data_IF_239840359553
#
_entry.id   IF_239840359553
#
_cell.length_a   1.000
_cell.length_b   1.000
_cell.length_c   1.000
_cell.angle_alpha   90.00
_cell.angle_beta   90.00
_cell.angle_gamma   90.00
#
_symmetry.space_group_name_H-M   'P 1'
#
loop_
_entity.id
_entity.type
_entity.pdbx_description
1 polymer ?
#
# COMPACT_ATOMS: atom_id res chain seq x y z
N UNK A 1 -0.86 -14.73 1.51
CA UNK A 1 0.23 -13.71 2.02
C UNK A 1 1.41 -14.60 2.12
N UNK A 2 2.67 -14.44 1.68
CA UNK A 2 3.52 -14.77 1.65
C UNK A 2 4.72 -15.70 3.09
N UNK A 3 4.91 -16.88 2.73
CA UNK A 3 5.72 -17.51 3.73
C UNK A 3 7.18 -16.33 4.05
N UNK A 4 7.44 -15.54 3.03
CA UNK A 4 8.66 -14.59 2.86
C UNK A 4 8.61 -13.59 3.95
N UNK A 5 7.47 -13.07 4.14
CA UNK A 5 7.50 -11.52 4.63
C UNK A 5 6.97 -12.24 5.86
N UNK A 6 6.59 -13.14 6.48
CA UNK A 6 6.32 -13.63 7.72
C UNK A 6 7.39 -14.19 8.16
N UNK A 7 8.07 -14.93 7.45
CA UNK A 7 9.32 -15.78 8.07
C UNK A 7 10.43 -14.15 7.86
N UNK A 8 10.19 -12.89 7.58
CA UNK A 8 11.46 -11.94 7.62
C UNK A 8 11.03 -11.40 8.84
N UNK A 9 9.85 -11.01 9.45
CA UNK A 9 9.29 -10.23 10.47
C UNK A 9 9.74 -11.36 11.60
N UNK A 10 9.39 -12.49 11.31
CA UNK A 10 9.93 -12.90 12.24
C UNK A 10 11.17 -13.03 13.36
N UNK A 11 12.14 -12.99 12.21
CA UNK A 11 13.59 -12.65 12.38
C UNK A 11 14.01 -11.07 12.66
N UNK A 12 12.75 -10.08 12.57
CA UNK A 12 12.99 -9.08 12.14
C UNK A 12 13.80 -8.08 11.33
N UNK A 13 14.18 -9.00 10.21
CA UNK A 13 14.45 -8.64 8.88
C UNK A 13 13.79 -7.50 8.45
N UNK A 14 13.77 -6.46 7.36
CA UNK A 14 13.06 -5.69 6.56
C UNK A 14 13.13 -6.76 5.14
N UNK A 15 11.64 -6.56 4.90
CA UNK A 15 11.18 -7.13 3.88
C UNK A 15 11.02 -6.33 2.59
N UNK A 16 11.09 -6.99 1.06
CA UNK A 16 10.10 -5.82 -0.18
C UNK A 16 9.09 -7.36 -0.35
N UNK A 17 7.78 -6.62 -0.39
CA UNK A 17 6.87 -7.28 -1.32
C UNK A 17 6.56 -6.80 -2.59
N UNK A 18 6.93 -7.41 -3.69
CA UNK A 18 6.46 -7.02 -5.28
C UNK A 18 5.08 -7.32 -5.85
N UNK A 19 4.40 -6.36 -6.24
CA UNK A 19 2.86 -7.00 -6.66
C UNK A 19 3.29 -7.45 -7.95
N UNK A 20 3.81 -8.19 -8.22
CA UNK A 20 3.39 -9.62 -9.64
C UNK A 20 3.19 -10.77 -8.54
N UNK A 21 3.17 -10.95 -7.60
CA UNK A 21 3.06 -12.54 -7.42
C UNK A 21 1.40 -12.59 -6.95
N UNK A 22 0.75 -13.50 -6.30
CA UNK A 22 -0.46 -13.80 -5.86
C UNK A 22 -1.36 -12.79 -4.72
N UNK A 23 -0.52 -12.23 -3.72
CA UNK A 23 -1.33 -11.23 -3.01
C UNK A 23 -1.71 -10.23 -3.75
N UNK A 24 -2.69 -9.46 -3.62
CA UNK A 24 -3.86 -8.39 -3.95
C UNK A 24 -3.58 -7.18 -3.10
N UNK A 25 -4.03 -6.04 -3.94
CA UNK A 25 -4.19 -4.88 -2.80
C UNK A 25 -5.17 -5.34 -1.51
N UNK A 26 -6.01 -5.46 -1.77
CA UNK A 26 -6.75 -5.68 -0.64
C UNK A 26 -6.22 -6.45 0.36
N UNK A 27 -5.83 -7.81 -0.04
CA UNK A 27 -5.33 -8.59 0.93
C UNK A 27 -4.06 -7.99 1.63
N UNK A 28 -3.28 -7.36 1.16
CA UNK A 28 -2.04 -6.58 2.22
C UNK A 28 -2.68 -5.35 2.46
N UNK A 29 -3.69 -4.67 2.44
CA UNK A 29 -4.55 -3.42 3.33
C UNK A 29 -5.15 -4.40 4.66
N UNK A 30 -5.61 -5.14 4.25
CA UNK A 30 -5.76 -6.12 5.39
C UNK A 30 -5.27 -7.06 6.09
N UNK A 31 -3.55 -7.29 5.85
CA UNK A 31 -2.82 -7.40 6.35
C UNK A 31 -2.39 -7.91 7.87
N UNK A 32 -2.77 -9.01 8.42
CA UNK A 32 -1.91 -8.65 10.48
C UNK A 32 -0.49 -8.88 10.70
N UNK A 33 -0.51 -8.34 11.10
CA UNK A 33 0.68 -7.54 11.69
C UNK A 33 2.25 -8.61 11.02
N UNK A 34 2.02 -9.78 11.28
CA UNK A 34 2.80 -10.56 10.79
C UNK A 34 3.76 -10.88 9.43
N UNK A 35 2.31 -10.43 9.07
CA UNK A 35 2.13 -10.28 7.26
C UNK A 35 3.24 -8.98 6.33
N UNK A 36 3.02 -7.75 7.45
CA UNK A 36 3.32 -6.65 6.78
C UNK A 36 4.90 -6.51 6.18
N UNK A 37 4.78 -6.82 4.89
CA UNK A 37 6.49 -5.82 4.63
C UNK A 37 6.79 -4.66 4.65
N UNK A 38 8.13 -4.29 5.08
CA UNK A 38 8.75 -2.95 5.21
C UNK A 38 8.50 -2.42 4.04
N UNK A 39 8.77 -3.22 2.86
CA UNK A 39 8.43 -2.05 1.47
C UNK A 39 8.00 -2.55 1.20
N UNK A 40 7.01 -1.83 -0.36
CA UNK A 40 6.51 -2.40 -1.21
C UNK A 40 6.43 -1.50 -2.82
N UNK A 41 7.04 -2.28 -3.96
CA UNK A 41 7.11 -2.23 -5.29
C UNK A 41 6.21 -2.66 -6.17
N UNK A 42 6.30 -2.58 -7.16
CA UNK A 42 5.43 -2.60 -8.73
C UNK A 42 6.27 -4.00 -9.18
N UNK A 43 7.73 -4.22 -8.81
CA UNK A 43 8.23 -5.09 -9.54
C UNK A 43 9.99 -5.04 -8.86
N UNK A 44 10.07 -6.06 -9.18
CA UNK A 44 11.91 -6.36 -8.46
C UNK A 44 12.88 -5.32 -9.45
N UNK A 45 12.42 -5.02 -10.89
CA UNK A 45 13.10 -3.91 -11.30
C UNK A 45 13.08 -2.57 -10.60
N UNK A 46 12.63 -2.54 -9.19
CA UNK A 46 12.75 -0.89 -8.37
C UNK A 46 13.86 -1.25 -7.04
N UNK A 47 14.66 -2.45 -7.28
CA UNK A 47 15.67 -2.62 -6.62
C UNK A 47 16.85 -1.69 -6.41
N UNK A 48 16.85 -1.22 -7.73
CA UNK A 48 18.16 0.04 -7.98
C UNK A 48 17.55 1.75 -7.21
N UNK A 49 15.89 1.18 -6.70
CA UNK A 49 15.61 2.84 -6.56
C UNK A 49 15.82 3.12 -4.73
N UNK A 50 16.46 4.28 -4.22
CA UNK A 50 16.17 4.50 -2.96
C UNK A 50 14.99 3.70 -2.13
N UNK A 51 15.53 2.74 -0.78
CA UNK A 51 15.16 2.41 -0.23
C UNK A 51 14.04 3.29 0.32
N UNK A 52 14.17 4.45 0.90
CA UNK A 52 12.96 4.97 1.10
C UNK A 52 11.57 5.51 0.29
N UNK A 53 12.03 5.27 -1.03
CA UNK A 53 10.66 5.86 -1.66
C UNK A 53 9.96 4.72 -1.69
N UNK A 54 10.33 3.24 -1.46
CA UNK A 54 9.62 2.20 -1.48
C UNK A 54 8.65 1.95 -0.07
N UNK A 55 8.90 2.61 0.77
CA UNK A 55 8.69 2.02 2.20
C UNK A 55 7.58 2.49 2.18
N UNK A 56 7.04 1.00 3.20
CA UNK A 56 4.76 1.92 3.94
C UNK A 56 5.37 2.86 4.72
N UNK A 57 4.68 4.41 4.18
CA UNK A 57 4.63 5.49 4.81
C UNK A 57 3.84 6.23 4.49
N UNK A 58 3.56 7.44 4.79
CA UNK A 58 2.60 8.39 4.07
C UNK A 58 3.55 9.13 2.95
N UNK A 59 2.85 9.96 2.11
CA UNK A 59 3.56 10.88 0.65
C UNK A 59 3.11 11.87 0.71
N UNK A 60 3.49 12.94 0.42
CA UNK A 60 2.90 14.27 0.68
C UNK A 60 2.16 14.70 -0.87
N UNK A 61 2.22 13.35 -1.83
CA UNK A 61 1.61 13.70 -3.14
C UNK A 61 0.50 12.76 -2.91
N UNK A 62 0.02 12.00 -2.37
CA UNK A 62 -1.32 11.79 -2.02
C UNK A 62 -1.46 11.77 -0.10
N UNK A 63 -2.89 12.18 0.15
CA UNK A 63 -3.72 12.35 1.14
C UNK A 63 -4.94 11.06 1.26
N UNK A 64 -4.29 10.25 3.05
CA UNK A 64 -5.48 9.33 3.51
C UNK A 64 -5.92 10.06 4.82
N UNK A 65 -6.96 10.38 4.97
CA UNK A 65 -7.72 10.25 6.12
C UNK A 65 -8.72 9.07 6.24
N UNK A 66 -9.55 9.04 7.14
CA UNK A 66 -10.02 8.04 7.90
C UNK A 66 -11.68 8.99 8.29
N UNK A 67 -12.71 8.52 7.93
CA UNK A 67 -13.93 8.99 7.68
C UNK A 67 -14.87 7.85 8.15
N UNK A 68 -15.68 8.21 9.19
CA UNK A 68 -16.83 6.73 9.27
C UNK A 68 -16.45 5.72 9.27
N UNK A 69 -14.74 5.55 9.67
CA UNK A 69 -14.55 4.14 9.92
C UNK A 69 -14.00 3.67 8.08
N UNK A 70 -14.24 4.21 7.23
CA UNK A 70 -13.45 4.44 5.83
C UNK A 70 -12.60 4.88 5.63
N UNK A 71 -11.31 4.23 4.83
CA UNK A 71 -10.62 5.20 4.25
C UNK A 71 -10.65 6.34 2.94
N UNK A 72 -10.32 7.27 3.24
CA UNK A 72 -10.73 8.27 2.01
C UNK A 72 -9.21 8.93 1.26
N UNK A 73 -8.96 8.45 0.18
CA UNK A 73 -8.14 8.72 -1.17
C UNK A 73 -8.60 10.02 -2.01
N UNK A 74 -7.47 10.92 -1.60
CA UNK A 74 -7.41 12.00 -2.41
C UNK A 74 -5.68 12.23 -2.93
N UNK A 75 -5.82 12.65 -4.24
CA UNK A 75 -4.46 13.08 -4.90
C UNK A 75 -4.35 14.52 -4.61
N UNK A 76 -3.04 14.94 -4.37
CA UNK A 76 -2.64 15.80 -4.25
C UNK A 76 -2.31 16.50 -5.52
N UNK A 77 -2.09 18.00 -6.02
CA UNK A 77 -1.84 18.35 -6.89
C UNK A 77 -0.25 17.80 -7.37
N UNK A 78 0.54 17.66 -6.93
CA UNK A 78 2.11 16.52 -7.05
C UNK A 78 2.00 15.36 -7.55
N UNK A 79 0.58 14.71 -7.49
CA UNK A 79 0.37 13.72 -7.38
C UNK A 79 0.65 12.65 -8.76
N UNK A 80 1.58 11.50 -9.14
CA UNK A 80 2.08 11.30 -9.59
C UNK A 80 2.24 9.88 -10.17
N UNK A 81 3.13 9.05 -9.11
CA UNK A 81 3.01 7.66 -9.04
C UNK A 81 1.63 6.91 -7.98
N UNK A 82 0.89 6.51 -8.54
CA UNK A 82 -0.01 5.29 -7.80
C UNK A 82 0.62 4.52 -7.00
N UNK A 83 1.81 3.90 -6.88
CA UNK A 83 2.42 3.36 -5.92
C UNK A 83 2.46 4.09 -4.42
N UNK A 84 3.22 5.63 -4.40
CA UNK A 84 3.15 6.08 -3.36
C UNK A 84 1.65 6.39 -2.40
N UNK A 85 0.42 6.19 -3.47
CA UNK A 85 -0.68 5.96 -3.28
C UNK A 85 -1.17 4.85 -2.29
N UNK A 86 -0.19 3.37 -2.74
CA UNK A 86 -0.79 2.34 -2.15
C UNK A 86 -0.06 2.26 -0.72
N UNK A 87 1.68 3.22 -0.78
CA UNK A 87 2.14 2.86 0.50
C UNK A 87 1.68 4.04 1.35
N UNK A 88 1.04 5.23 1.29
CA UNK A 88 0.46 5.88 2.30
C UNK A 88 -0.37 4.95 2.67
N UNK A 89 -1.94 4.33 1.68
CA UNK A 89 -3.28 3.87 2.18
C UNK A 89 -2.59 2.67 3.04
N UNK A 90 -1.52 2.06 2.75
CA UNK A 90 -1.31 0.80 3.71
C UNK A 90 -0.70 1.58 5.49
N UNK A 91 -0.25 2.25 5.41
CA UNK A 91 0.76 2.93 6.79
C UNK A 91 -0.97 3.57 7.43
N UNK A 92 -1.67 3.68 6.87
CA UNK A 92 -3.08 4.60 7.45
C UNK A 92 -3.84 3.22 7.83
N UNK A 93 -4.18 2.02 6.96
CA UNK A 93 -4.75 0.94 6.71
C UNK A 93 -4.36 0.03 8.54
N UNK A 94 -3.21 -0.18 8.40
CA UNK A 94 -2.64 -1.07 9.00
C UNK A 94 -2.85 -0.44 10.68
N UNK A 95 -2.54 1.07 10.66
CA UNK A 95 -3.02 1.62 11.77
C UNK A 95 -4.48 1.85 12.67
N UNK A 96 -5.31 1.13 11.11
CA UNK A 96 -7.03 1.19 11.42
C UNK A 96 -7.18 -0.28 11.17
N UNK A 97 -7.33 -1.18 11.77
CA UNK A 97 -7.50 -2.80 11.62
C UNK A 97 -8.79 -2.66 11.85
N UNK A 98 -9.31 -3.06 10.73
CA UNK A 98 -11.20 -2.73 10.50
C UNK A 98 -11.57 -2.06 10.32
N UNK A 99 -10.78 -1.26 9.60
CA UNK A 99 -11.64 -0.16 8.16
C UNK A 99 -12.42 -0.74 6.98
N UNK A 100 -13.73 -0.56 6.88
CA UNK A 100 -14.58 -0.77 5.74
C UNK A 100 -13.67 -0.95 4.37
N UNK A 101 -14.41 -0.04 3.86
CA UNK A 101 -13.88 0.43 2.52
C UNK A 101 -12.83 1.59 2.21
N UNK A 102 -12.18 1.31 0.75
CA UNK A 102 -11.49 2.97 0.46
C UNK A 102 -11.93 3.62 -0.76
N UNK A 103 -12.50 4.57 -0.06
CA UNK A 103 -13.17 5.65 -1.28
C UNK A 103 -11.86 6.44 -1.81
N UNK A 104 -12.31 6.76 -3.21
CA UNK A 104 -11.82 7.56 -4.02
C UNK A 104 -12.29 8.77 -3.71
N UNK A 105 -11.46 10.29 -3.33
CA UNK A 105 -12.43 11.17 -3.61
C UNK A 105 -12.42 12.14 -4.66
N UNK A 106 -11.21 11.47 -5.33
CA UNK A 106 -11.25 12.33 -6.72
C UNK A 106 -10.74 11.41 -7.70
N UNK A 107 -11.14 12.06 -9.17
CA UNK A 107 -11.13 11.04 -10.62
C UNK A 107 -9.23 10.72 -10.61
N UNK A 108 -8.50 10.82 -9.93
CA UNK A 108 -7.08 10.54 -9.97
C UNK A 108 -6.91 9.61 -8.97
N UNK A 109 -7.67 9.41 -7.82
CA UNK A 109 -7.86 8.60 -6.35
C UNK A 109 -8.62 7.46 -7.21
N UNK A 110 -9.35 7.43 -8.20
CA UNK A 110 -10.40 6.31 -8.78
C UNK A 110 -9.49 5.71 -9.20
N UNK A 111 -8.97 6.31 -10.33
CA UNK A 111 -8.03 5.99 -11.22
C UNK A 111 -7.34 4.76 -10.79
N UNK A 112 -6.43 5.58 -9.75
CA UNK A 112 -5.57 3.81 -8.84
C UNK A 112 -6.58 3.17 -8.13
N UNK A 113 -7.36 3.31 -7.96
CA UNK A 113 -8.66 2.13 -7.02
C UNK A 113 -9.02 1.71 -7.90
N UNK A 114 -9.26 1.93 -9.25
CA UNK A 114 -9.98 1.01 -10.24
C UNK A 114 -9.09 0.40 -10.65
N UNK A 115 -7.97 0.37 -11.14
CA UNK A 115 -6.50 -0.48 -11.62
C UNK A 115 -6.15 -1.40 -10.72
N UNK A 116 -6.30 -1.33 -9.04
CA UNK A 116 -5.89 -2.16 -8.60
C UNK A 116 -7.18 -3.36 -8.13
N UNK A 117 -8.72 -3.12 -8.48
CA UNK A 117 -9.64 -3.96 -8.38
C UNK A 117 -9.73 -4.54 -10.59
N UNK A 118 -9.26 -3.83 -11.32
CA UNK A 118 -9.05 -4.64 -12.61
C UNK A 118 -8.07 -5.61 -12.71
N UNK A 119 -7.48 -6.16 -11.48
CA UNK A 119 -5.81 -6.93 -11.77
C UNK A 119 -6.41 -7.96 -11.15
N UNK A 120 -7.58 -8.22 -10.93
CA UNK A 120 -8.02 -10.19 -10.30
C UNK A 120 -8.76 -10.67 -11.56
#
# INVERSE_FOLDING_TARGET
>A
MDTDIEGANAVGADSLLVLTGVSTVDDLLRAPAEQRPTYVAASLASLDQPADRLRVAPHDSWDVTVDGGDLHLAAAQSAADPMEALRGLLDIAWANPGFGQVHPVDERARSVVDAWAATV
#
